data_IF_414496971210
#
_entry.id   IF_414496971210
#
_cell.length_a   1.000
_cell.length_b   1.000
_cell.length_c   1.000
_cell.angle_alpha   90.00
_cell.angle_beta   90.00
_cell.angle_gamma   90.00
#
_symmetry.space_group_name_H-M   'P 1'
#
loop_
_entity.id
_entity.type
_entity.pdbx_description
1 polymer ?
#
# COMPACT_ATOMS: atom_id res chain seq x y z
N UNK A 1 24.88 38.02 -0.23
CA UNK A 1 25.47 37.40 -1.03
C UNK A 1 24.39 36.47 -1.28
N UNK A 2 23.84 35.91 -2.42
CA UNK A 2 23.04 34.89 -2.78
C UNK A 2 24.15 33.62 -3.92
N UNK A 3 24.07 33.08 -2.92
CA UNK A 3 25.12 31.58 -3.61
C UNK A 3 23.93 30.95 -4.60
N UNK A 4 24.12 31.49 -6.19
CA UNK A 4 23.84 30.82 -6.99
C UNK A 4 24.13 29.55 -7.40
N UNK A 5 23.46 28.31 -6.49
CA UNK A 5 24.40 27.09 -7.32
C UNK A 5 23.81 27.06 -8.72
N UNK A 6 24.88 27.17 -9.76
CA UNK A 6 24.98 26.84 -11.01
C UNK A 6 24.64 25.32 -11.41
N UNK A 7 23.14 25.24 -12.14
CA UNK A 7 23.13 24.34 -12.73
C UNK A 7 23.96 23.86 -13.98
N UNK A 8 25.20 23.00 -13.63
CA UNK A 8 25.91 23.11 -14.86
C UNK A 8 24.96 21.59 -15.67
N UNK A 9 24.95 22.07 -17.82
CA UNK A 9 24.20 21.11 -17.85
C UNK A 9 24.98 19.64 -17.77
N UNK A 10 24.51 18.56 -17.50
CA UNK A 10 24.96 17.07 -17.83
C UNK A 10 25.23 16.98 -18.87
N UNK A 11 26.47 16.71 -18.97
CA UNK A 11 26.74 16.07 -20.97
C UNK A 11 26.49 14.49 -20.52
N UNK A 12 25.57 14.45 -21.50
CA UNK A 12 25.24 13.01 -21.60
C UNK A 12 25.84 11.77 -22.02
N UNK A 13 26.28 10.89 -20.38
CA UNK A 13 26.93 9.54 -21.19
C UNK A 13 26.39 9.42 -22.64
N UNK A 14 27.71 8.97 -23.30
CA UNK A 14 27.26 8.13 -24.57
C UNK A 14 28.04 6.90 -23.89
N UNK A 15 27.21 5.62 -24.22
CA UNK A 15 26.59 4.28 -23.76
C UNK A 15 27.03 4.08 -25.32
N UNK A 16 27.35 2.79 -25.83
CA UNK A 16 27.36 2.23 -26.90
C UNK A 16 26.88 2.91 -28.58
N UNK A 17 27.46 3.94 -28.16
CA UNK A 17 27.34 4.79 -29.02
C UNK A 17 25.94 5.63 -29.63
N UNK A 18 25.39 5.97 -28.33
CA UNK A 18 23.84 6.42 -28.51
C UNK A 18 24.00 7.26 -27.29
N UNK A 19 23.40 8.36 -28.02
CA UNK A 19 23.68 9.65 -26.79
C UNK A 19 22.08 10.05 -26.03
N UNK A 20 21.96 9.44 -24.85
CA UNK A 20 20.85 8.95 -24.19
C UNK A 20 20.35 10.68 -24.03
N UNK A 21 19.59 11.10 -24.48
CA UNK A 21 18.53 12.17 -24.28
C UNK A 21 18.06 11.76 -22.67
N UNK A 22 18.05 12.22 -22.12
CA UNK A 22 17.24 11.61 -20.58
C UNK A 22 16.03 12.69 -20.40
N UNK A 23 15.57 13.75 -21.55
CA UNK A 23 14.07 14.27 -21.48
C UNK A 23 13.31 13.51 -22.45
N UNK A 24 13.77 12.90 -23.34
CA UNK A 24 12.87 11.70 -23.84
C UNK A 24 12.82 10.67 -22.99
N UNK A 25 14.04 10.18 -22.29
CA UNK A 25 13.53 8.76 -21.62
C UNK A 25 12.82 9.08 -20.33
N UNK A 26 12.39 10.58 -19.89
CA UNK A 26 11.38 10.59 -18.47
C UNK A 26 10.12 11.12 -19.22
N UNK A 27 10.57 11.43 -20.50
CA UNK A 27 8.87 11.20 -21.15
C UNK A 27 8.48 9.65 -21.46
N UNK A 28 9.37 8.67 -21.69
CA UNK A 28 8.84 7.07 -21.55
C UNK A 28 8.53 6.64 -20.28
N UNK A 29 8.99 7.12 -19.96
CA UNK A 29 8.84 6.74 -18.11
C UNK A 29 7.58 7.07 -17.43
N UNK A 30 6.93 8.56 -18.12
CA UNK A 30 5.67 8.99 -17.70
C UNK A 30 5.16 7.90 -18.70
N UNK A 31 5.23 8.04 -19.99
CA UNK A 31 3.78 7.16 -20.97
C UNK A 31 4.08 5.62 -19.88
N UNK A 32 5.09 4.96 -19.50
CA UNK A 32 4.72 3.28 -18.53
C UNK A 32 3.57 3.97 -17.47
N UNK A 33 4.23 4.52 -16.67
CA UNK A 33 2.98 4.82 -15.86
C UNK A 33 1.18 5.18 -15.80
N UNK A 34 1.37 6.02 -17.42
CA UNK A 34 0.04 6.29 -17.83
C UNK A 34 -0.65 4.74 -18.63
N UNK A 35 0.18 3.63 -19.03
CA UNK A 35 0.04 2.82 -19.82
C UNK A 35 -0.46 1.71 -18.63
N UNK A 36 -0.11 1.29 -17.28
CA UNK A 36 -0.13 0.99 -15.64
C UNK A 36 -1.55 1.61 -15.65
N UNK A 37 -2.28 2.33 -16.21
CA UNK A 37 -3.43 3.10 -15.85
C UNK A 37 -3.46 3.58 -14.49
N UNK A 38 -2.13 4.11 -14.54
CA UNK A 38 -2.09 5.34 -13.50
C UNK A 38 -2.12 6.82 -14.06
N UNK A 39 -2.91 7.76 -12.84
CA UNK A 39 -2.73 8.78 -13.27
C UNK A 39 -1.26 9.74 -13.31
N UNK A 40 -0.56 10.83 -13.83
CA UNK A 40 0.35 10.82 -14.03
C UNK A 40 0.86 12.21 -13.11
N UNK A 41 2.18 12.10 -12.68
CA UNK A 41 2.82 12.95 -11.73
C UNK A 41 3.02 13.97 -12.33
N UNK A 42 2.69 15.48 -11.86
CA UNK A 42 2.71 16.88 -12.38
C UNK A 42 3.96 16.93 -12.95
N UNK A 43 5.29 16.38 -12.61
CA UNK A 43 6.80 15.96 -12.46
C UNK A 43 7.56 15.08 -12.31
N UNK A 44 8.16 14.72 -12.96
CA UNK A 44 9.41 13.35 -12.48
C UNK A 44 10.94 14.09 -12.17
N UNK A 45 11.09 13.65 -10.64
CA UNK A 45 12.38 13.76 -10.30
C UNK A 45 13.06 12.65 -10.64
N UNK A 46 14.43 12.56 -10.73
CA UNK A 46 15.12 11.55 -11.18
C UNK A 46 16.48 11.36 -9.91
N UNK A 47 16.09 11.30 -8.63
CA UNK A 47 17.28 11.61 -7.71
C UNK A 47 17.33 10.17 -7.04
N UNK A 48 16.67 9.28 -7.47
CA UNK A 48 17.03 8.00 -6.96
C UNK A 48 16.19 7.65 -5.68
N UNK A 49 15.22 8.78 -5.00
CA UNK A 49 14.37 8.70 -4.13
C UNK A 49 12.81 8.35 -4.37
N UNK A 50 12.45 8.19 -3.28
CA UNK A 50 11.06 7.53 -3.79
C UNK A 50 10.31 9.04 -3.82
N UNK A 51 8.96 9.21 -4.46
CA UNK A 51 8.39 10.15 -5.02
C UNK A 51 7.05 9.69 -5.12
N UNK A 52 6.10 10.32 -4.50
CA UNK A 52 4.81 9.95 -4.20
C UNK A 52 3.58 10.91 -5.14
N UNK A 53 2.73 10.22 -5.56
CA UNK A 53 1.77 11.09 -6.23
C UNK A 53 0.03 10.25 -6.21
N UNK A 54 -0.73 11.56 -6.55
CA UNK A 54 -1.98 11.29 -7.24
C UNK A 54 -2.34 10.08 -8.10
N UNK A 55 -2.23 8.38 -7.46
CA UNK A 55 -2.26 7.21 -8.57
C UNK A 55 -3.86 7.51 -9.45
N UNK A 56 -4.94 8.41 -9.14
CA UNK A 56 -6.43 8.34 -9.56
C UNK A 56 -6.75 10.03 -10.22
N UNK A 57 -5.92 10.51 -9.57
CA UNK A 57 -5.85 12.42 -10.04
C UNK A 57 -6.70 12.82 -8.96
N UNK A 58 -7.18 12.44 -7.44
CA UNK A 58 -7.43 13.01 -6.76
C UNK A 58 -6.99 14.19 -5.77
N UNK A 59 -6.52 14.91 -5.72
CA UNK A 59 -5.71 16.11 -4.86
C UNK A 59 -5.32 15.49 -3.44
N UNK A 60 -6.07 14.68 -2.75
CA UNK A 60 -6.38 13.76 -1.32
C UNK A 60 -5.51 12.35 -1.90
N UNK A 61 -5.34 12.04 -2.94
CA UNK A 61 -5.14 10.58 -3.17
C UNK A 61 -2.71 10.77 -3.04
N UNK A 62 -2.61 10.47 -2.44
CA UNK A 62 -1.27 9.82 -2.59
C UNK A 62 -1.13 8.16 -2.34
N UNK A 63 -1.49 7.73 -3.30
CA UNK A 63 -1.10 6.09 -3.49
C UNK A 63 -0.01 6.05 -4.74
N UNK A 64 -0.24 6.53 -5.36
CA UNK A 64 0.83 6.83 -5.92
C UNK A 64 2.21 7.06 -6.19
N UNK A 65 3.45 6.13 -6.50
CA UNK A 65 4.77 6.33 -5.98
C UNK A 65 5.86 5.68 -7.19
N UNK A 66 6.54 6.38 -7.24
CA UNK A 66 8.09 5.91 -8.03
C UNK A 66 9.25 5.91 -7.03
N UNK A 67 10.66 5.38 -8.43
CA UNK A 67 11.60 5.78 -7.77
C UNK A 67 12.42 5.47 -9.25
N UNK A 68 13.23 6.91 -9.75
CA UNK A 68 13.81 6.91 -10.56
C UNK A 68 15.26 7.42 -11.03
N UNK A 69 16.28 6.42 -11.65
CA UNK A 69 17.44 6.87 -11.55
C UNK A 69 18.05 7.23 -13.17
N UNK A 70 19.10 8.41 -12.90
CA UNK A 70 19.54 8.37 -14.40
C UNK A 70 21.00 8.44 -14.51
N UNK A 71 21.76 8.39 -13.46
CA UNK A 71 23.27 7.71 -13.58
C UNK A 71 23.57 6.30 -14.42
N UNK A 72 24.11 6.25 -15.36
CA UNK A 72 23.95 5.77 -16.61
C UNK A 72 22.98 5.45 -17.37
N UNK A 73 22.36 4.25 -17.38
CA UNK A 73 21.35 3.53 -18.22
C UNK A 73 20.07 3.84 -17.81
N UNK A 74 19.36 4.76 -17.52
CA UNK A 74 17.95 5.32 -16.97
C UNK A 74 17.27 3.96 -16.60
N UNK A 75 17.07 3.98 -15.19
CA UNK A 75 16.21 2.40 -14.84
C UNK A 75 15.03 3.31 -13.58
N UNK A 76 14.04 2.68 -13.17
CA UNK A 76 13.27 3.03 -12.17
C UNK A 76 12.46 1.69 -12.04
N UNK A 77 11.61 2.42 -10.83
CA UNK A 77 9.93 1.41 -10.70
C UNK A 77 9.21 1.90 -10.32
N UNK A 78 8.15 2.01 -10.50
CA UNK A 78 6.66 2.48 -9.72
C UNK A 78 5.32 1.44 -9.72
N UNK A 79 4.79 2.45 -8.84
CA UNK A 79 3.59 1.70 -8.66
C UNK A 79 2.18 2.28 -8.07
N UNK A 80 1.54 1.54 -7.37
CA UNK A 80 0.65 1.97 -6.53
C UNK A 80 0.10 1.25 -5.39
N UNK A 81 0.51 2.30 -3.88
CA UNK A 81 0.24 1.19 -3.00
C UNK A 81 -1.00 0.48 -2.52
N UNK A 82 -2.13 0.58 -3.37
CA UNK A 82 -3.66 0.64 -2.96
C UNK A 82 -4.04 -0.49 -3.93
N UNK A 83 -3.33 -1.09 -4.54
CA UNK A 83 -3.73 -1.44 -5.86
C UNK A 83 -2.30 -2.83 -5.88
N UNK A 84 -1.22 -2.15 -5.39
CA UNK A 84 -0.61 -3.55 -5.32
C UNK A 84 0.54 -3.65 -6.25
N UNK A 85 0.23 -2.55 -7.30
CA UNK A 85 0.95 -2.78 -8.49
C UNK A 85 2.33 -2.27 -8.27
N UNK A 86 3.48 -2.87 -8.82
CA UNK A 86 4.82 -2.66 -8.76
C UNK A 86 5.41 -3.26 -10.17
N UNK A 87 5.99 -2.26 -11.28
CA UNK A 87 6.71 -2.15 -12.19
C UNK A 87 7.95 -2.08 -12.10
N UNK A 88 8.75 -2.42 -12.83
CA UNK A 88 10.38 -2.50 -12.72
C UNK A 88 10.75 -1.60 -14.48
N UNK A 89 11.16 -0.65 -14.29
CA UNK A 89 11.21 0.25 -15.81
C UNK A 89 13.10 0.32 -16.17
N UNK A 90 13.19 -0.09 -17.48
CA UNK A 90 14.24 0.57 -17.72
C UNK A 90 14.25 1.24 -19.33
N UNK A 91 14.97 2.02 -19.36
CA UNK A 91 14.89 2.64 -21.17
C UNK A 91 15.64 1.71 -22.16
N UNK A 92 16.22 0.80 -21.94
CA UNK A 92 16.73 -0.32 -22.79
C UNK A 92 16.51 -1.41 -22.59
N UNK A 93 16.06 -2.57 -23.45
CA UNK A 93 15.97 -3.62 -23.56
C UNK A 93 16.78 -4.12 -22.38
N UNK A 94 16.85 -4.86 -21.27
CA UNK A 94 17.79 -5.69 -20.67
C UNK A 94 17.80 -7.17 -21.28
N UNK A 95 17.03 -7.30 -22.48
CA UNK A 95 18.13 -8.58 -23.08
C UNK A 95 19.56 -7.98 -23.52
N UNK A 96 19.48 -6.96 -24.10
CA UNK A 96 20.60 -5.96 -25.22
C UNK A 96 21.93 -5.39 -23.64
N UNK A 97 21.61 -5.65 -22.35
CA UNK A 97 22.46 -5.49 -21.63
C UNK A 97 23.67 -6.41 -21.17
N UNK A 98 24.52 -5.05 -21.47
CA UNK A 98 26.01 -5.77 -21.26
C UNK A 98 26.17 -6.83 -19.29
N UNK A 99 26.59 -7.23 -19.47
CA UNK A 99 27.21 -7.86 -17.84
C UNK A 99 27.28 -6.94 -16.93
N UNK A 100 27.98 -5.79 -17.08
CA UNK A 100 28.36 -4.52 -16.35
C UNK A 100 26.93 -3.87 -16.22
N UNK A 101 26.45 -3.57 -16.99
CA UNK A 101 25.38 -2.67 -17.03
C UNK A 101 23.80 -4.11 -16.11
N UNK A 102 24.07 -4.68 -16.58
CA UNK A 102 22.95 -5.42 -15.68
C UNK A 102 23.15 -5.67 -14.55
N UNK A 103 24.41 -5.83 -14.06
CA UNK A 103 24.44 -5.58 -12.44
C UNK A 103 24.44 -4.57 -11.67
N UNK A 104 24.80 -2.94 -12.47
CA UNK A 104 24.06 -1.55 -12.23
C UNK A 104 22.65 -1.70 -11.97
N UNK A 105 22.01 -2.35 -13.19
CA UNK A 105 20.54 -2.32 -13.36
C UNK A 105 19.85 -2.79 -12.24
N UNK A 106 20.50 -4.12 -11.92
CA UNK A 106 19.85 -5.25 -10.55
C UNK A 106 20.46 -3.95 -9.27
N UNK A 107 21.29 -3.94 -9.29
CA UNK A 107 21.72 -2.73 -8.19
C UNK A 107 20.86 -1.92 -7.87
N UNK A 108 20.57 -1.10 -8.90
CA UNK A 108 19.28 0.56 -8.62
C UNK A 108 18.16 -0.46 -8.31
N UNK A 109 17.66 -1.66 -8.85
CA UNK A 109 16.43 -1.95 -8.56
C UNK A 109 16.41 -3.09 -7.09
N UNK A 110 17.18 -3.00 -6.62
CA UNK A 110 17.34 -3.49 -5.46
C UNK A 110 16.97 -2.60 -4.07
N UNK A 111 18.26 -1.31 -4.57
CA UNK A 111 18.19 -0.24 -3.96
C UNK A 111 16.51 0.39 -4.05
N UNK A 112 15.95 0.75 -5.04
CA UNK A 112 14.49 0.83 -5.26
C UNK A 112 13.12 0.45 -4.20
N UNK A 113 13.64 -1.12 -4.22
CA UNK A 113 13.01 -2.12 -3.56
C UNK A 113 13.11 -1.87 -2.08
N UNK A 114 14.48 -1.48 -1.74
CA UNK A 114 15.04 -1.47 0.07
C UNK A 114 14.18 -0.14 0.28
N UNK A 115 14.14 1.05 -0.47
CA UNK A 115 13.63 2.29 0.02
C UNK A 115 11.84 1.67 0.38
N UNK A 116 11.17 1.40 -1.03
CA UNK A 116 9.87 1.13 -0.64
C UNK A 116 9.44 0.39 0.39
N UNK A 117 10.02 -1.30 0.39
CA UNK A 117 10.07 -1.55 1.91
C UNK A 117 10.20 -1.22 3.05
N UNK A 118 11.01 0.10 3.29
CA UNK A 118 11.56 1.11 3.99
C UNK A 118 10.07 1.83 4.65
N UNK A 119 9.63 2.70 3.26
CA UNK A 119 8.29 3.54 3.38
C UNK A 119 7.27 3.10 3.53
N UNK A 120 7.04 1.50 3.80
CA UNK A 120 5.82 0.70 3.58
C UNK A 120 5.75 0.78 5.06
N UNK A 121 6.81 -0.01 5.58
CA UNK A 121 7.00 -0.22 7.53
C UNK A 121 6.83 0.71 7.53
N UNK A 122 7.36 2.03 7.77
CA UNK A 122 7.16 2.94 8.55
C UNK A 122 5.77 3.41 8.16
N UNK A 123 5.07 3.54 7.33
CA UNK A 123 3.47 3.77 6.87
C UNK A 123 3.19 2.70 7.78
N UNK A 124 3.09 1.43 7.85
CA UNK A 124 2.28 0.40 8.55
C UNK A 124 2.36 0.31 10.08
N UNK A 125 3.45 1.15 10.32
CA UNK A 125 3.59 1.46 12.05
C UNK A 125 2.96 2.50 12.49
N UNK A 126 3.34 3.33 11.89
CA UNK A 126 2.21 4.70 11.66
C UNK A 126 0.62 4.51 11.90
N UNK A 127 0.29 3.62 11.07
CA UNK A 127 -1.28 2.90 10.79
C UNK A 127 -1.39 1.74 12.22
N UNK A 128 -0.52 1.55 12.56
CA UNK A 128 -0.26 0.45 13.52
C UNK A 128 -1.12 1.39 14.73
N UNK A 129 -0.02 2.41 15.21
CA UNK A 129 -0.25 2.85 16.20
C UNK A 129 -1.52 3.32 16.36
N UNK A 130 -1.76 4.29 15.08
CA UNK A 130 -3.12 4.58 14.84
C UNK A 130 -4.75 3.99 15.39
N UNK A 131 -4.14 2.57 14.62
CA UNK A 131 -5.10 1.56 15.00
C UNK A 131 -5.46 1.06 16.67
N UNK A 132 -4.48 0.95 16.84
CA UNK A 132 -4.27 0.59 18.92
C UNK A 132 -5.14 1.72 19.61
N UNK A 133 -4.42 3.51 19.51
CA UNK A 133 -4.98 4.25 19.64
C UNK A 133 -6.71 4.25 19.34
N UNK A 134 -7.18 4.21 18.25
CA UNK A 134 -8.90 4.16 18.11
C UNK A 134 -8.98 3.05 18.57
N UNK A 135 -8.79 2.01 19.03
CA UNK A 135 -9.40 0.20 19.18
C UNK A 135 -9.33 1.10 21.32
N UNK A 136 -8.59 1.70 21.71
CA UNK A 136 -8.32 1.92 23.24
C UNK A 136 -9.25 2.87 23.84
N UNK A 137 -9.44 3.53 22.44
CA UNK A 137 -10.77 5.17 22.93
C UNK A 137 -12.19 4.43 22.62
N UNK A 138 -12.05 3.08 21.67
CA UNK A 138 -13.38 2.82 21.38
C UNK A 138 -14.39 2.55 22.29
N UNK A 139 -15.74 2.34 22.73
CA UNK A 139 -16.39 1.32 23.24
C UNK A 139 -16.61 0.74 23.10
N UNK A 140 -17.35 -0.41 23.92
CA UNK A 140 -18.39 -1.82 23.16
C UNK A 140 -19.32 -0.91 22.21
N UNK A 141 -19.57 -2.31 21.43
CA UNK A 141 -20.37 -2.15 20.11
C UNK A 141 -22.14 -2.68 21.04
N UNK A 142 -22.76 -1.13 20.86
CA UNK A 142 -24.12 -1.50 21.15
C UNK A 142 -24.95 -2.53 20.21
N UNK A 143 -25.48 -3.68 20.60
CA UNK A 143 -26.29 -4.66 20.07
C UNK A 143 -27.47 -4.77 19.25
N UNK A 144 -28.16 -3.49 19.24
CA UNK A 144 -28.94 -2.00 18.19
C UNK A 144 -28.53 -1.63 17.70
N UNK A 145 -27.08 -1.49 17.19
CA UNK A 145 -26.49 -1.02 16.00
C UNK A 145 -27.18 -1.36 14.62
N UNK A 146 -27.21 -0.27 13.71
CA UNK A 146 -27.94 -0.27 12.39
C UNK A 146 -27.44 -1.92 11.76
N UNK A 147 -26.29 -1.95 11.27
CA UNK A 147 -25.83 -2.92 10.50
C UNK A 147 -26.00 -4.03 11.40
N UNK A 148 -25.72 -4.36 12.23
CA UNK A 148 -26.03 -5.58 13.12
C UNK A 148 -27.67 -5.99 13.17
N UNK A 149 -28.31 -5.45 13.66
CA UNK A 149 -29.52 -5.54 13.73
C UNK A 149 -29.92 -6.06 11.56
N UNK A 150 -29.36 -5.28 10.78
CA UNK A 150 -30.03 -5.63 9.27
C UNK A 150 -29.26 -6.74 9.25
N UNK A 151 -28.53 -7.42 9.78
CA UNK A 151 -27.82 -8.59 9.43
C UNK A 151 -28.07 -10.22 10.39
N UNK A 152 -28.90 -9.99 11.72
CA UNK A 152 -29.33 -10.44 12.65
C UNK A 152 -28.38 -11.44 13.15
N UNK A 153 -27.02 -10.51 13.77
CA UNK A 153 -26.15 -11.02 13.89
C UNK A 153 -25.75 -9.88 15.60
N UNK A 154 -25.07 -10.72 16.63
CA UNK A 154 -24.55 -10.21 17.70
C UNK A 154 -23.25 -9.64 17.55
N UNK A 155 -22.51 -8.65 18.09
CA UNK A 155 -21.12 -8.03 18.36
C UNK A 155 -20.02 -8.22 17.95
N UNK A 156 -19.80 -9.97 19.20
CA UNK A 156 -19.15 -10.51 18.88
C UNK A 156 -17.90 -9.64 19.64
N UNK A 157 -17.67 -8.78 20.49
CA UNK A 157 -16.72 -8.21 20.64
C UNK A 157 -16.28 -6.75 19.82
N UNK A 158 -16.93 -6.46 19.35
CA UNK A 158 -16.74 -5.04 18.09
C UNK A 158 -17.00 -4.12 19.39
N UNK A 159 -16.31 -3.03 18.85
CA UNK A 159 -16.22 -1.46 19.29
C UNK A 159 -17.13 -0.90 18.30
N UNK A 160 -17.15 0.21 19.34
CA UNK A 160 -18.16 1.57 19.00
C UNK A 160 -16.96 2.37 18.14
N UNK A 161 -17.04 3.45 17.32
CA UNK A 161 -16.35 4.47 17.87
C UNK A 161 -16.53 5.59 16.59
N UNK A 162 -17.25 6.73 16.83
CA UNK A 162 -17.58 7.70 15.84
C UNK A 162 -18.99 7.02 15.24
N UNK A 163 -19.76 6.36 16.30
CA UNK A 163 -21.30 5.72 15.40
C UNK A 163 -20.82 4.57 14.20
N UNK A 164 -19.66 3.97 13.96
CA UNK A 164 -19.63 3.07 12.96
C UNK A 164 -18.89 1.94 14.15
N UNK A 165 -18.82 0.66 13.73
CA UNK A 165 -18.75 -0.77 14.04
C UNK A 165 -17.12 -0.34 13.73
N UNK A 166 -15.78 -1.11 15.05
CA UNK A 166 -14.57 -1.15 14.58
C UNK A 166 -14.24 -2.91 14.11
N UNK A 167 -13.98 -3.17 13.27
CA UNK A 167 -13.53 -4.63 13.50
C UNK A 167 -11.58 -4.68 13.55
N UNK A 168 -11.03 -5.47 14.90
CA UNK A 168 -10.07 -5.23 15.03
C UNK A 168 -9.28 -6.42 13.87
N UNK A 169 -7.92 -5.81 13.11
CA UNK A 169 -7.55 -6.72 12.70
C UNK A 169 -6.20 -7.51 13.01
N UNK A 170 -5.85 -8.84 13.34
CA UNK A 170 -4.92 -9.30 13.96
C UNK A 170 -4.13 -10.36 13.40
N UNK A 171 -2.61 -9.76 13.28
CA UNK A 171 -1.82 -10.65 12.62
C UNK A 171 -1.75 -12.24 13.66
N UNK A 172 -1.16 -13.24 12.80
CA UNK A 172 -0.61 -14.57 13.15
C UNK A 172 -0.10 -14.64 14.88
N UNK A 173 0.33 -13.36 15.41
CA UNK A 173 1.45 -12.93 16.65
C UNK A 173 -0.13 -12.58 17.68
N UNK A 174 -1.35 -12.41 16.86
CA UNK A 174 -2.11 -11.69 17.82
C UNK A 174 -1.74 -10.05 18.32
N UNK A 175 -1.19 -9.41 17.28
CA UNK A 175 -0.92 -7.94 17.09
C UNK A 175 -1.86 -7.54 16.78
N UNK A 176 -2.52 -6.16 17.03
CA UNK A 176 -3.43 -5.37 15.79
C UNK A 176 -2.75 -4.92 15.21
N UNK A 177 -3.18 -4.62 13.24
CA UNK A 177 -2.00 -4.26 12.37
C UNK A 177 -3.12 -3.70 12.06
N UNK A 178 -4.28 -3.03 12.35
CA UNK A 178 -5.42 -2.83 11.52
C UNK A 178 -6.73 -2.73 11.72
N UNK A 179 -7.38 -1.77 11.10
CA UNK A 179 -8.70 -1.57 11.93
C UNK A 179 -10.04 -1.87 10.28
N UNK A 180 -10.99 -2.42 10.94
CA UNK A 180 -12.22 -2.03 9.84
C UNK A 180 -13.48 -1.41 9.93
N UNK A 181 -13.26 -0.28 9.52
CA UNK A 181 -15.04 0.49 10.08
C UNK A 181 -16.34 0.38 9.20
N UNK A 182 -17.11 -0.33 9.94
CA UNK A 182 -18.35 -0.19 9.05
C UNK A 182 -19.59 0.63 9.68
N UNK A 183 -19.97 1.22 8.82
CA UNK A 183 -20.68 2.15 8.79
C UNK A 183 -22.11 1.51 9.02
N UNK A 184 -22.94 2.68 9.95
CA UNK A 184 -24.97 2.03 10.16
C UNK A 184 -26.04 1.79 8.25
N UNK A 185 -25.15 2.27 7.79
CA UNK A 185 -25.22 2.18 5.94
C UNK A 185 -24.51 1.07 5.57
N UNK A 186 -23.51 0.51 6.42
CA UNK A 186 -23.24 -0.98 5.75
C UNK A 186 -21.69 -0.43 4.82
N UNK A 187 -21.84 1.03 4.30
CA UNK A 187 -20.23 1.06 4.56
C UNK A 187 -19.36 0.65 5.16
N UNK A 188 -18.38 -0.08 3.84
CA UNK A 188 -16.87 -0.65 4.89
C UNK A 188 -15.34 -0.07 4.73
N UNK A 189 -14.94 0.01 5.51
CA UNK A 189 -13.52 0.83 5.06
C UNK A 189 -12.73 0.32 5.98
N UNK A 190 -11.25 0.45 5.61
CA UNK A 190 -9.94 0.10 6.19
C UNK A 190 -9.28 1.41 7.02
N UNK A 191 -8.22 0.82 7.88
CA UNK A 191 -7.59 1.92 8.19
C UNK A 191 -6.60 1.88 7.29
N UNK A 192 -6.66 3.35 6.64
CA UNK A 192 -5.96 3.83 5.67
C UNK A 192 -3.90 3.15 6.19
N UNK A 193 -3.04 3.24 5.16
CA UNK A 193 -2.25 2.71 5.07
C UNK A 193 -1.70 1.34 6.13
N UNK A 194 -3.33 0.99 6.89
CA UNK A 194 -2.71 -0.91 8.01
C UNK A 194 -2.94 -1.74 6.88
N UNK A 195 -2.30 -2.89 7.37
CA UNK A 195 -2.16 -3.97 7.19
C UNK A 195 -3.23 -4.64 7.19
N UNK A 196 -3.59 -5.43 5.78
CA UNK A 196 -4.89 -6.52 6.20
C UNK A 196 -4.42 -7.51 5.09
N UNK A 197 -3.46 -7.68 4.56
CA UNK A 197 -2.88 -9.00 4.15
C UNK A 197 -2.52 -10.03 5.51
N UNK A 198 -2.96 -11.24 5.22
CA UNK A 198 -2.83 -11.81 6.56
C UNK A 198 -2.89 -11.57 7.79
N UNK A 199 -4.18 -11.07 8.19
CA UNK A 199 -5.14 -10.57 9.62
C UNK A 199 -6.25 -10.85 9.06
N UNK A 200 -6.80 -11.15 10.24
CA UNK A 200 -7.88 -11.89 10.83
C UNK A 200 -9.06 -10.96 11.96
N UNK A 201 -9.95 -11.19 12.14
CA UNK A 201 -10.73 -11.48 13.12
C UNK A 201 -11.32 -12.47 13.96
N UNK A 202 -10.80 -12.49 15.02
CA UNK A 202 -11.24 -14.96 15.62
C UNK A 202 -12.73 -13.99 16.22
N UNK A 203 -13.43 -15.22 15.34
CA UNK A 203 -14.85 -15.14 16.50
C UNK A 203 -15.28 -16.57 17.20
N UNK A 204 -15.22 -16.53 18.38
CA UNK A 204 -15.54 -17.98 19.49
C UNK A 204 -14.14 -17.90 19.90
N UNK A 205 -14.41 -18.74 21.02
CA UNK A 205 -13.23 -19.50 22.30
C UNK A 205 -11.90 -20.03 20.90
N UNK A 206 -11.33 -20.95 22.00
CA UNK A 206 -10.63 -21.94 21.41
C UNK A 206 -10.32 -22.66 20.39
N UNK A 207 -9.91 -23.11 19.33
CA UNK A 207 -9.78 -23.69 18.71
C UNK A 207 -9.66 -25.47 19.17
N UNK A 208 -11.42 -25.59 18.74
CA UNK A 208 -11.56 -26.96 18.76
C UNK A 208 -11.19 -27.88 17.97
N UNK A 209 -12.51 -28.48 17.53
CA UNK A 209 -12.29 -29.44 15.75
C UNK A 209 -12.31 -28.95 14.52
N UNK A 210 -12.59 -27.79 14.82
CA UNK A 210 -13.24 -27.16 13.35
C UNK A 210 -12.76 -26.11 13.41
N UNK A 211 -12.12 -25.00 12.51
CA UNK A 211 -12.07 -23.73 12.46
C UNK A 211 -13.07 -23.12 10.78
N UNK A 212 -13.91 -22.60 10.74
CA UNK A 212 -14.50 -22.00 9.55
C UNK A 212 -13.25 -20.61 9.30
N UNK A 213 -13.39 -20.02 7.98
CA UNK A 213 -12.98 -19.12 7.63
C UNK A 213 -13.82 -18.12 6.92
N UNK A 214 -14.60 -16.91 6.80
CA UNK A 214 -15.04 -16.17 6.48
C UNK A 214 -14.45 -14.83 6.12
N UNK A 215 -15.04 -14.46 4.63
CA UNK A 215 -14.62 -13.34 4.19
C UNK A 215 -14.98 -12.01 4.96
N UNK A 216 -16.06 -11.65 6.33
CA UNK A 216 -16.89 -11.02 6.62
C UNK A 216 -17.36 -11.01 8.02
N UNK A 217 -17.28 -10.11 8.68
CA UNK A 217 -17.54 -10.05 9.94
C UNK A 217 -19.18 -10.80 9.98
N UNK A 218 -20.17 -10.00 9.34
CA UNK A 218 -21.70 -10.31 9.26
C UNK A 218 -21.67 -12.30 8.76
N UNK A 219 -20.91 -12.62 8.36
CA UNK A 219 -20.86 -13.78 7.79
C UNK A 219 -20.56 -15.00 8.75
N UNK A 220 -19.17 -14.44 9.31
CA UNK A 220 -18.51 -15.31 10.10
C UNK A 220 -19.45 -15.13 11.55
N UNK A 221 -20.13 -13.94 12.04
CA UNK A 221 -20.87 -14.24 13.15
C UNK A 221 -22.27 -14.77 12.85
N UNK A 222 -22.48 -15.07 12.01
CA UNK A 222 -24.03 -15.76 11.50
C UNK A 222 -23.30 -16.99 11.55
N UNK A 223 -21.93 -18.17 11.13
CA UNK A 223 -21.24 -19.24 11.21
C UNK A 223 -20.96 -19.31 12.70
N UNK A 224 -20.83 -18.85 13.39
CA UNK A 224 -20.67 -18.84 14.94
C UNK A 224 -21.77 -18.77 15.40
N UNK A 225 -22.89 -18.07 15.21
CA UNK A 225 -23.80 -18.30 16.24
C UNK A 225 -24.89 -19.66 15.81
N UNK A 226 -24.45 -19.78 14.33
CA UNK A 226 -25.53 -21.12 14.06
C UNK A 226 -24.52 -22.63 14.90
N UNK A 227 -23.68 -22.59 14.46
CA UNK A 227 -22.70 -23.85 14.87
C UNK A 227 -21.96 -23.93 16.03
N UNK A 228 -21.65 -22.71 16.87
CA UNK A 228 -21.07 -22.51 18.09
C UNK A 228 -18.79 -22.65 17.61
N UNK A 229 -18.83 -22.95 16.40
CA UNK A 229 -17.74 -23.44 16.25
C UNK A 229 -16.68 -21.69 16.18
N UNK A 230 -15.28 -21.66 16.44
CA UNK A 230 -14.39 -20.81 16.22
C UNK A 230 -14.49 -19.89 14.01
N UNK A 231 -14.64 -19.22 14.41
CA UNK A 231 -14.85 -18.32 12.96
C UNK A 231 -13.08 -17.47 12.78
N UNK A 232 -12.53 -17.09 11.42
CA UNK A 232 -11.59 -16.34 11.25
C UNK A 232 -11.64 -15.29 9.92
#
# INVERSE_FOLDING_TARGET
MQNRTENSPLIPPVMHGRTLDYATEIEVFRSEISKAGLSLPNEIIYDGRIHRFSSNGKPTDNAGWYVLFTGGIPAGTFGCWREDVKINWCSVDEATLTQSERYEFNKKMAEANKLREHEEEINRTKARNKANHIWEQSTEAPTDHPYLLSKNVQPHGLKLSRGKLVVPLYDQNQILQSLQFIGPDKDKKFLVGGRTKGCYYPIGGALDKILYVAEGFATAATVHEVTGNAVA
#
